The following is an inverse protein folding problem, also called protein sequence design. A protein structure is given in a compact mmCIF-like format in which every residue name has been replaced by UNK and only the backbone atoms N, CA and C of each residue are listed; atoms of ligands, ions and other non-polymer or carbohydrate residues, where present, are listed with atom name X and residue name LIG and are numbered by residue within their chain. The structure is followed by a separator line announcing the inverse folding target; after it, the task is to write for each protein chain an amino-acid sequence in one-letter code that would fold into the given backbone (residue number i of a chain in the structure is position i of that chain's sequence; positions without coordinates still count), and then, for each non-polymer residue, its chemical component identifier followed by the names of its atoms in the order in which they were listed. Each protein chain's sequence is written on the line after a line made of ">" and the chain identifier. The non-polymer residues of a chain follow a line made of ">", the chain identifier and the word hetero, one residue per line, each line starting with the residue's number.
data_IF_101076889344
#
_entry.id   IF_101076889344
#
_cell.length_a   1.000
_cell.length_b   1.000
_cell.length_c   1.000
_cell.angle_alpha   90.00
_cell.angle_beta   90.00
_cell.angle_gamma   90.00
#
_symmetry.space_group_name_H-M   'P 1'
#
loop_
_entity.id
_entity.type
_entity.pdbx_description
1 polymer ?
#
# COMPACT_ATOMS: atom_id res chain seq x y z
N UNK A 1 -17.28 -6.09 20.11
CA UNK A 1 -17.37 -5.43 19.18
C UNK A 1 -16.93 -4.23 19.41
N UNK A 2 -16.12 -4.23 18.17
CA UNK A 2 -15.28 -2.69 18.38
C UNK A 2 -15.66 -1.75 17.67
N UNK A 3 -16.06 -0.72 17.99
CA UNK A 3 -16.65 0.13 17.80
C UNK A 3 -16.25 1.65 17.35
N UNK A 4 -15.07 1.72 18.15
CA UNK A 4 -14.22 3.18 17.95
C UNK A 4 -12.90 2.72 18.32
N UNK A 5 -11.82 3.51 18.21
CA UNK A 5 -10.14 3.90 18.38
C UNK A 5 -9.94 3.33 19.45
N UNK A 6 -10.80 3.40 20.61
CA UNK A 6 -10.18 2.89 22.13
C UNK A 6 -10.74 1.58 22.04
N UNK A 7 -11.45 1.08 21.37
CA UNK A 7 -11.88 -0.29 21.59
C UNK A 7 -10.79 -1.14 20.69
N UNK A 8 -10.55 -0.36 19.51
CA UNK A 8 -9.60 -0.86 18.86
C UNK A 8 -8.25 -0.95 19.47
N UNK A 9 -7.25 0.05 20.19
CA UNK A 9 -6.64 0.27 21.04
C UNK A 9 -6.23 -0.67 22.42
N UNK A 10 -7.46 -0.50 22.96
CA UNK A 10 -7.43 -2.16 23.87
C UNK A 10 -7.49 -3.58 23.36
N UNK A 11 -7.94 -3.52 22.19
CA UNK A 11 -7.96 -5.14 21.81
C UNK A 11 -6.22 -5.23 21.42
N UNK A 12 -5.62 -4.23 20.85
CA UNK A 12 -4.41 -4.55 20.38
C UNK A 12 -3.36 -4.58 21.38
N UNK A 13 -3.57 -3.85 22.54
CA UNK A 13 -3.05 -4.16 24.04
C UNK A 13 -2.87 -5.51 24.45
N UNK A 14 -4.17 -6.24 24.63
CA UNK A 14 -4.48 -7.31 24.74
C UNK A 14 -3.96 -8.52 24.31
N UNK A 15 -4.31 -7.98 22.65
CA UNK A 15 -3.06 -8.99 21.65
C UNK A 15 -1.60 -9.17 21.93
N UNK A 16 -1.26 -8.47 22.84
CA UNK A 16 0.17 -8.59 23.14
C UNK A 16 0.16 -9.88 23.93
N UNK A 17 -0.56 -9.88 24.22
CA UNK A 17 -0.64 -11.63 25.19
C UNK A 17 0.01 -12.74 24.40
N UNK A 18 1.06 -13.62 24.04
CA UNK A 18 1.81 -14.53 23.51
C UNK A 18 0.44 -15.52 23.25
N UNK A 19 -0.06 -15.93 24.21
CA UNK A 19 -1.18 -17.03 24.12
C UNK A 19 -2.22 -16.73 23.31
N UNK A 20 -2.65 -15.68 22.90
CA UNK A 20 -4.05 -14.98 22.12
C UNK A 20 -3.10 -15.84 20.97
N UNK A 21 -2.13 -16.19 20.05
CA UNK A 21 -2.02 -16.66 18.78
C UNK A 21 -1.94 -18.51 18.98
N UNK A 22 -2.16 -19.19 17.85
CA UNK A 22 -2.03 -20.16 17.46
C UNK A 22 -0.90 -21.01 17.77
N UNK A 23 0.00 -20.07 17.47
CA UNK A 23 1.45 -20.50 17.16
C UNK A 23 2.63 -19.82 18.12
N UNK A 24 3.52 -20.94 18.31
CA UNK A 24 4.43 -19.93 18.99
C UNK A 24 5.03 -19.17 18.79
N UNK A 25 5.11 -17.70 19.64
CA UNK A 25 5.29 -16.50 19.99
C UNK A 25 6.40 -15.81 21.06
N UNK A 26 7.51 -15.49 20.72
CA UNK A 26 8.46 -15.22 21.35
C UNK A 26 8.97 -13.98 21.53
N UNK A 27 8.50 -13.07 20.54
CA UNK A 27 8.02 -11.31 20.80
C UNK A 27 6.82 -11.21 20.16
N UNK A 28 6.68 -9.83 20.63
CA UNK A 28 5.08 -9.03 19.62
C UNK A 28 5.61 -7.39 19.80
N UNK A 29 6.07 -7.23 18.61
CA UNK A 29 6.04 -5.77 18.07
C UNK A 29 4.44 -5.05 16.95
N UNK A 30 4.26 -4.14 17.63
CA UNK A 30 3.25 -3.33 17.04
C UNK A 30 3.81 -2.12 16.86
N UNK A 31 3.20 -2.43 15.05
CA UNK A 31 3.50 -1.17 14.32
C UNK A 31 2.01 -0.47 14.02
N UNK A 32 2.31 0.79 13.59
CA UNK A 32 0.78 1.51 13.66
C UNK A 32 0.86 2.69 12.82
N UNK A 33 -0.05 2.19 11.53
CA UNK A 33 -0.40 3.21 10.40
C UNK A 33 -1.30 4.28 10.50
N UNK A 34 -1.99 5.03 9.80
CA UNK A 34 -2.92 5.79 10.09
C UNK A 34 -4.34 5.48 10.22
N UNK A 35 -4.53 3.82 9.86
CA UNK A 35 -5.78 2.62 8.89
C UNK A 35 -5.68 1.47 9.66
N UNK A 36 -4.59 1.11 10.27
CA UNK A 36 -4.14 -0.14 11.13
C UNK A 36 -3.56 0.04 11.94
N UNK A 37 -3.40 -1.45 12.34
CA UNK A 37 -3.03 -1.76 13.70
C UNK A 37 -2.12 -3.47 13.16
N UNK A 38 -0.33 -3.47 13.18
CA UNK A 38 0.35 -5.04 12.64
C UNK A 38 1.16 -5.21 13.56
N UNK A 39 0.72 -6.35 14.20
CA UNK A 39 0.75 -7.09 15.06
C UNK A 39 2.51 -7.90 14.65
N UNK A 40 3.25 -7.88 14.85
CA UNK A 40 4.68 -8.53 14.37
C UNK A 40 5.33 -9.71 15.55
N UNK A 41 5.16 -11.30 14.83
CA UNK A 41 5.06 -12.36 16.02
C UNK A 41 5.70 -13.33 15.90
N UNK A 42 7.16 -12.40 15.14
CA UNK A 42 7.93 -13.47 14.67
C UNK A 42 8.19 -14.16 13.25
N UNK A 43 7.27 -15.32 12.85
CA UNK A 43 6.88 -15.95 11.34
C UNK A 43 5.81 -14.98 10.81
N UNK A 44 4.96 -14.40 11.55
CA UNK A 44 3.86 -14.10 11.14
C UNK A 44 3.60 -12.41 11.65
N UNK A 45 2.96 -11.62 10.06
CA UNK A 45 2.19 -10.54 10.87
C UNK A 45 0.69 -10.12 11.14
N UNK A 46 -0.21 -10.09 11.95
CA UNK A 46 -1.62 -9.50 11.67
C UNK A 46 -1.74 -7.80 11.44
N UNK A 47 -2.44 -7.64 10.62
CA UNK A 47 -2.99 -6.53 10.40
C UNK A 47 -4.34 -6.09 10.62
N UNK A 48 -4.85 -5.38 11.22
CA UNK A 48 -6.06 -5.27 12.03
C UNK A 48 -6.11 -4.18 11.46
N UNK A 49 -7.71 -3.53 10.90
CA UNK A 49 -7.76 -2.12 10.14
C UNK A 49 -8.28 -1.14 11.26
N UNK A 50 -8.21 -0.35 11.95
CA UNK A 50 -8.90 0.58 13.00
C UNK A 50 -10.25 0.83 12.34
N UNK A 51 -10.90 0.69 13.57
CA UNK A 51 -12.36 1.71 13.30
C UNK A 51 -12.76 3.00 12.73
N UNK A 52 -12.38 3.47 11.61
CA UNK A 52 -12.17 4.69 10.98
C UNK A 52 -13.18 5.16 9.73
N UNK A 53 -13.79 6.02 9.34
CA UNK A 53 -13.78 6.58 8.22
C UNK A 53 -14.19 7.67 8.37
N UNK A 54 -12.88 8.42 7.47
CA UNK A 54 -12.17 9.70 7.20
C UNK A 54 -12.80 10.57 6.16
N UNK A 55 -13.56 9.88 5.47
CA UNK A 55 -13.88 10.28 4.22
C UNK A 55 -13.80 9.87 2.84
N UNK A 56 -12.45 8.85 3.07
CA UNK A 56 -11.84 8.81 1.76
C UNK A 56 -11.94 6.93 1.91
N UNK A 57 -12.37 6.43 2.79
CA UNK A 57 -12.70 4.67 3.07
C UNK A 57 -14.01 4.85 4.53
N UNK A 58 -14.51 3.74 4.64
CA UNK A 58 -15.17 3.58 5.76
C UNK A 58 -15.16 1.95 6.17
N UNK A 59 -14.36 2.14 7.38
CA UNK A 59 -13.72 0.87 8.45
C UNK A 59 -14.77 0.74 9.87
N UNK A 60 -15.83 1.65 9.69
CA UNK A 60 -16.91 1.84 10.33
C UNK A 60 -17.69 0.41 11.64
N UNK A 61 -17.66 -0.53 10.63
CA UNK A 61 -18.20 -2.07 11.08
C UNK A 61 -17.20 -3.10 10.76
N UNK A 62 -17.65 -4.13 11.54
CA UNK A 62 -16.79 -5.56 11.41
C UNK A 62 -16.95 -5.88 10.06
N UNK A 63 -18.36 -6.05 9.52
CA UNK A 63 -17.87 -6.42 7.81
C UNK A 63 -17.97 -5.42 7.13
N UNK A 64 -17.53 -4.28 7.10
CA UNK A 64 -16.97 -3.19 6.15
C UNK A 64 -15.13 -3.57 6.16
N UNK A 65 -14.92 -3.83 7.90
CA UNK A 65 -13.25 -4.23 7.89
C UNK A 65 -13.32 -5.45 7.41
N UNK A 66 -13.96 -6.74 7.23
CA UNK A 66 -13.84 -7.98 6.81
C UNK A 66 -13.93 -7.50 5.38
N UNK A 67 -14.48 -7.33 4.63
CA UNK A 67 -14.84 -6.88 3.23
C UNK A 67 -12.99 -6.58 2.66
N UNK A 68 -13.09 -5.24 3.31
CA UNK A 68 -11.28 -5.07 3.15
C UNK A 68 -10.08 -5.93 3.40
N UNK A 69 -10.06 -6.55 4.20
CA UNK A 69 -9.38 -7.49 4.75
C UNK A 69 -9.56 -8.39 3.58
N UNK A 70 -10.41 -9.34 3.02
CA UNK A 70 -10.70 -9.54 1.78
C UNK A 70 -9.96 -9.25 0.64
N UNK A 71 -10.34 -7.78 0.40
CA UNK A 71 -10.16 -7.35 -0.52
C UNK A 71 -8.16 -6.84 -0.98
N UNK A 72 -7.97 -6.42 0.30
CA UNK A 72 -6.83 -6.51 0.75
C UNK A 72 -5.93 -7.72 0.41
N UNK A 73 -6.57 -8.71 0.42
CA UNK A 73 -5.86 -10.77 0.60
C UNK A 73 -5.43 -10.55 -0.93
N UNK A 74 -6.78 -10.00 -1.56
CA UNK A 74 -7.17 -10.88 -3.39
C UNK A 74 -6.50 -9.77 -3.93
N UNK A 75 -6.01 -8.55 -3.83
CA UNK A 75 -5.42 -7.34 -4.65
C UNK A 75 -3.84 -7.55 -3.99
N UNK A 76 -3.26 -8.03 -3.00
CA UNK A 76 -1.64 -8.58 -2.54
C UNK A 76 -1.36 -9.37 -3.26
N UNK A 77 -1.89 -10.53 -3.37
CA UNK A 77 -1.37 -12.00 -3.60
C UNK A 77 -1.30 -11.94 -4.94
N UNK A 78 -1.56 -11.10 -5.60
CA UNK A 78 -1.01 -10.91 -7.48
C UNK A 78 0.32 -10.26 -7.16
N UNK A 79 0.87 -10.24 -6.42
CA UNK A 79 2.25 -9.33 -5.88
C UNK A 79 3.36 -10.35 -5.46
N UNK A 80 2.54 -11.10 -4.41
CA UNK A 80 3.34 -11.00 -2.87
C UNK A 80 2.19 -12.44 -2.55
N UNK A 81 1.95 -13.86 -3.11
CA UNK A 81 1.10 -14.82 -2.78
C UNK A 81 1.58 -15.67 -1.47
N UNK A 82 3.01 -15.54 -1.24
CA UNK A 82 3.54 -16.44 -0.39
C UNK A 82 3.82 -15.28 0.56
N UNK A 83 3.48 -14.18 1.00
CA UNK A 83 3.61 -13.15 1.95
C UNK A 83 1.99 -12.79 2.11
N UNK A 84 1.11 -12.86 1.38
CA UNK A 84 -0.04 -13.09 2.44
C UNK A 84 -0.99 -14.37 2.33
N UNK A 85 -0.94 -14.36 3.41
CA UNK A 85 -1.63 -15.52 4.02
C UNK A 85 -3.12 -16.62 3.82
N UNK A 86 -3.81 -15.23 4.45
CA UNK A 86 -5.12 -15.48 5.00
C UNK A 86 -5.99 -14.41 5.33
N UNK A 87 -7.34 -14.58 5.10
CA UNK A 87 -8.01 -13.74 6.44
C UNK A 87 -8.37 -14.33 7.69
N UNK A 88 -7.94 -13.88 8.95
CA UNK A 88 -8.24 -14.55 9.94
C UNK A 88 -9.54 -13.70 11.17
N UNK A 89 -10.24 -14.45 11.79
CA UNK A 89 -11.01 -14.12 12.96
C UNK A 89 -10.03 -13.85 13.93
N UNK A 90 -10.43 -12.66 14.66
CA UNK A 90 -9.48 -12.62 16.15
C UNK A 90 -11.20 -12.71 16.84
N UNK A 91 -11.28 -13.88 17.78
CA UNK A 91 -12.46 -13.85 18.57
C UNK A 91 -12.61 -13.69 20.09
N UNK A 92 -13.25 -14.25 20.82
CA UNK A 92 -13.47 -14.62 22.18
C UNK A 92 -13.72 -12.63 22.89
N UNK A 93 -13.11 -11.83 23.64
CA UNK A 93 -13.35 -10.47 24.19
C UNK A 93 -12.51 -9.19 24.09
N UNK A 94 -12.63 -7.97 24.07
CA UNK A 94 -11.63 -6.96 24.06
C UNK A 94 -10.76 -7.22 25.07
N UNK A 95 -10.86 -8.02 26.08
CA UNK A 95 -9.49 -7.81 27.25
C UNK A 95 -9.39 -9.50 27.26
N UNK A 96 -9.66 -10.44 26.61
CA UNK A 96 -9.25 -11.69 26.29
C UNK A 96 -9.26 -12.82 24.61
N UNK A 97 -9.19 -11.43 23.94
CA UNK A 97 -9.06 -11.67 22.19
C UNK A 97 -7.65 -12.88 21.92
N UNK A 98 -8.16 -14.18 21.03
CA UNK A 98 -8.12 -15.04 20.68
C UNK A 98 -8.10 -14.83 18.73
N UNK A 99 -6.61 -14.77 18.44
CA UNK A 99 -6.42 -15.03 16.92
C UNK A 99 -6.97 -16.42 16.62
N UNK A 100 -7.59 -17.13 15.54
CA UNK A 100 -8.52 -18.38 15.29
C UNK A 100 -9.14 -18.79 16.67
N UNK A 101 -9.27 -18.45 17.49
CA UNK A 101 -9.95 -19.04 18.28
C UNK A 101 -11.98 -19.75 18.47
N UNK A 102 -12.39 -19.97 19.32
CA UNK A 102 -13.67 -20.46 19.30
C UNK A 102 -14.81 -19.22 19.37
N UNK A 103 -15.76 -19.49 18.47
CA UNK A 103 -16.91 -18.21 18.95
C UNK A 103 -17.35 -16.90 17.72
N UNK A 104 -17.84 -16.17 18.00
CA UNK A 104 -18.23 -15.27 16.87
C UNK A 104 -16.83 -14.27 16.74
N UNK A 105 -16.87 -13.86 15.83
CA UNK A 105 -15.45 -12.68 15.27
C UNK A 105 -16.01 -11.48 16.08
N UNK A 106 -14.81 -10.70 16.74
CA UNK A 106 -14.87 -9.90 17.40
C UNK A 106 -14.01 -9.32 16.37
N UNK A 107 -13.41 -9.60 15.78
CA UNK A 107 -12.69 -8.58 14.67
C UNK A 107 -11.49 -9.69 13.49
N UNK A 108 -11.46 -9.17 12.47
CA UNK A 108 -10.74 -9.38 11.47
C UNK A 108 -9.04 -9.78 11.35
N UNK A 109 -8.32 -10.06 11.04
CA UNK A 109 -6.60 -9.79 10.59
C UNK A 109 -6.44 -10.30 9.11
N UNK A 110 -5.58 -9.39 8.20
CA UNK A 110 -4.83 -9.96 7.19
C UNK A 110 -3.77 -10.81 8.05
N UNK A 111 -3.52 -11.96 7.83
CA UNK A 111 -2.51 -12.57 8.17
C UNK A 111 -1.58 -12.99 7.05
N UNK A 112 -0.07 -12.34 7.61
CA UNK A 112 1.11 -12.47 6.64
C UNK A 112 2.30 -13.00 7.23
N UNK A 113 2.81 -13.27 6.18
CA UNK A 113 4.74 -13.52 6.71
C UNK A 113 5.12 -12.54 7.08
N UNK A 114 5.99 -12.10 7.81
CA UNK A 114 6.79 -11.12 8.94
C UNK A 114 8.21 -11.82 8.14
N UNK A 115 8.09 -10.09 7.71
CA UNK A 115 9.84 -9.98 6.96
C UNK A 115 10.71 -8.90 7.86
N UNK A 116 11.54 -9.20 8.01
CA UNK A 116 12.49 -7.87 8.39
C UNK A 116 12.39 -6.98 8.05
N UNK A 117 12.60 -5.73 8.88
CA UNK A 117 12.19 -4.12 8.42
C UNK A 117 12.95 -3.40 7.14
N UNK A 118 14.32 -3.88 7.54
CA UNK A 118 15.47 -3.87 7.14
C UNK A 118 15.35 -4.20 5.52
N UNK A 119 14.55 -5.13 4.95
CA UNK A 119 14.54 -5.53 3.76
C UNK A 119 13.63 -4.75 3.00
N UNK A 120 13.24 -3.42 3.29
CA UNK A 120 12.33 -3.16 3.03
C UNK A 120 12.61 -1.97 2.28
N UNK A 121 12.69 -1.98 0.39
CA UNK A 121 13.65 -1.32 -0.45
C UNK A 121 13.86 0.20 -0.33
N UNK A 122 13.31 1.07 0.58
CA UNK A 122 13.53 2.09 1.57
C UNK A 122 14.71 2.19 2.50
N UNK A 123 14.81 1.41 3.02
CA UNK A 123 15.98 1.00 4.34
C UNK A 123 17.00 0.40 3.32
N UNK A 124 17.01 -0.27 1.98
CA UNK A 124 17.58 -1.10 1.50
C UNK A 124 18.39 0.03 0.84
N UNK A 125 17.60 1.19 0.39
CA UNK A 125 18.52 2.45 -0.09
C UNK A 125 19.08 3.41 0.30
N UNK A 126 18.48 3.78 1.60
CA UNK A 126 19.32 4.71 2.64
C UNK A 126 20.66 3.73 3.12
N UNK A 127 20.76 2.25 3.47
CA UNK A 127 21.93 1.66 3.37
C UNK A 127 22.87 1.69 2.15
N UNK A 128 22.53 2.57 0.84
CA UNK A 128 23.27 2.63 -0.07
C UNK A 128 23.25 0.12 -0.78
N UNK A 129 22.28 -0.29 -0.69
CA UNK A 129 22.44 -1.82 -0.68
C UNK A 129 21.68 -1.93 -2.00
N UNK A 130 20.87 -0.73 -2.80
CA UNK A 130 19.97 -0.87 -4.00
C UNK A 130 20.86 -0.76 -5.09
N UNK A 131 21.18 -1.54 -5.92
CA UNK A 131 22.10 -1.81 -7.39
C UNK A 131 21.07 -1.53 -8.45
N UNK A 132 21.46 -1.36 -9.46
CA UNK A 132 20.70 -1.17 -10.86
C UNK A 132 19.85 -2.55 -11.46
N UNK A 133 20.86 -3.76 -10.55
CA UNK A 133 19.82 -4.90 -11.32
C UNK A 133 18.57 -5.30 -10.23
N UNK A 134 18.48 -4.56 -9.22
CA UNK A 134 17.20 -4.43 -8.30
C UNK A 134 16.23 -3.61 -9.55
N UNK A 135 16.83 -2.33 -9.26
CA UNK A 135 15.91 -1.43 -10.83
C UNK A 135 15.32 -2.37 -11.79
N UNK A 136 16.46 -3.23 -12.32
CA UNK A 136 16.25 -3.85 -13.59
C UNK A 136 14.87 -4.89 -13.19
N UNK A 137 15.13 -5.28 -12.53
CA UNK A 137 13.79 -6.62 -11.75
C UNK A 137 12.32 -5.84 -11.45
N UNK A 138 12.54 -4.29 -10.89
CA UNK A 138 11.36 -3.76 -10.71
C UNK A 138 10.78 -3.09 -12.03
N UNK A 139 11.64 -2.81 -12.95
CA UNK A 139 11.05 -2.90 -14.21
C UNK A 139 10.19 -4.10 -15.05
N UNK A 140 10.99 -5.00 -14.95
CA UNK A 140 10.57 -6.02 -15.64
C UNK A 140 9.26 -6.74 -14.67
N UNK A 141 8.87 -6.63 -13.06
CA UNK A 141 8.19 -7.35 -12.48
C UNK A 141 6.49 -6.56 -12.62
N UNK A 142 7.01 -4.83 -12.59
CA UNK A 142 6.28 -3.72 -13.05
C UNK A 142 5.58 -4.11 -14.43
N UNK A 143 6.60 -3.90 -15.68
CA UNK A 143 5.84 -4.84 -17.14
C UNK A 143 5.12 -5.68 -17.33
N UNK A 144 5.82 -6.53 -16.54
CA UNK A 144 4.52 -8.03 -16.48
C UNK A 144 3.53 -8.27 -15.89
N UNK A 145 3.69 -7.56 -14.40
CA UNK A 145 2.54 -7.15 -13.78
C UNK A 145 1.23 -6.52 -14.45
N UNK A 146 1.62 -5.49 -15.07
CA UNK A 146 0.76 -4.13 -16.11
C UNK A 146 0.30 -4.73 -16.84
N UNK A 147 0.75 -5.61 -17.79
CA UNK A 147 0.52 -6.33 -19.04
C UNK A 147 -0.20 -7.28 -18.48
N UNK A 148 -0.32 -8.19 -17.53
CA UNK A 148 -1.62 -9.14 -16.85
C UNK A 148 -2.83 -8.57 -16.56
N UNK A 149 -2.39 -7.07 -15.70
CA UNK A 149 -3.39 -6.57 -14.77
C UNK A 149 -4.62 -6.22 -15.76
N UNK A 150 -6.19 -6.51 -14.95
CA UNK A 150 -7.36 -6.24 -15.62
C UNK A 150 -7.33 -5.10 -15.88
N UNK A 151 -8.06 -4.59 -17.47
CA UNK A 151 -8.03 -3.69 -18.26
C UNK A 151 -9.58 -3.08 -17.28
N UNK A 152 -9.31 -1.60 -17.09
CA UNK A 152 -10.49 -0.99 -16.49
C UNK A 152 -12.04 -1.33 -17.14
N UNK A 153 -13.04 -1.45 -16.57
CA UNK A 153 -14.27 -1.62 -17.63
C UNK A 153 -14.60 -0.09 -18.34
N UNK A 154 -15.33 -0.67 -19.26
CA UNK A 154 -15.33 0.57 -20.45
C UNK A 154 -16.48 1.30 -19.60
N UNK A 155 -17.41 1.05 -19.08
CA UNK A 155 -18.67 1.97 -18.50
C UNK A 155 -18.27 2.96 -16.85
N UNK A 156 -16.92 2.29 -16.49
CA UNK A 156 -16.48 3.04 -15.22
C UNK A 156 -15.69 4.38 -15.87
N UNK A 157 -15.29 5.41 -14.72
CA UNK A 157 -14.91 6.80 -14.90
C UNK A 157 -13.50 6.94 -14.91
N UNK A 158 -13.04 5.28 -14.31
CA UNK A 158 -11.39 5.95 -14.09
C UNK A 158 -10.76 5.97 -14.78
N UNK A 159 -9.56 6.79 -14.53
CA UNK A 159 -8.53 6.82 -15.88
C UNK A 159 -9.18 8.02 -17.12
N UNK A 160 -10.52 8.64 -16.84
CA UNK A 160 -11.00 9.64 -18.09
C UNK A 160 -10.07 10.88 -17.03
N UNK A 161 -9.68 11.58 -18.39
CA UNK A 161 -8.44 12.85 -18.08
C UNK A 161 -9.57 14.28 -17.02
N UNK A 162 -10.70 13.94 -17.17
CA UNK A 162 -11.33 14.87 -16.07
C UNK A 162 -11.35 13.85 -14.40
N UNK A 163 -11.04 13.10 -14.27
CA UNK A 163 -10.92 12.39 -13.03
C UNK A 163 -9.59 12.36 -12.60
N UNK A 164 -8.21 12.35 -13.18
CA UNK A 164 -6.96 12.03 -13.34
C UNK A 164 -6.56 13.71 -13.14
N UNK A 165 -7.23 14.67 -13.39
CA UNK A 165 -7.28 16.08 -13.16
C UNK A 165 -7.48 16.40 -11.84
N UNK A 166 -8.57 15.74 -11.43
CA UNK A 166 -9.55 16.16 -10.17
C UNK A 166 -9.02 15.73 -8.82
N UNK A 167 -8.59 14.68 -9.01
CA UNK A 167 -7.40 14.24 -8.66
C UNK A 167 -6.41 14.73 -7.79
N UNK A 168 -5.53 14.95 -9.24
CA UNK A 168 -4.45 15.90 -9.03
C UNK A 168 -4.66 17.69 -8.25
N UNK A 169 -6.07 17.70 -8.44
CA UNK A 169 -6.47 18.95 -7.85
C UNK A 169 -6.85 19.17 -6.29
N UNK A 170 -7.49 18.20 -5.77
CA UNK A 170 -8.24 18.27 -4.49
C UNK A 170 -7.03 17.58 -3.51
N UNK A 171 -5.60 17.56 -4.17
CA UNK A 171 -4.67 17.90 -2.98
C UNK A 171 -4.45 19.38 -2.30
N UNK A 172 -4.75 20.04 -3.51
CA UNK A 172 -4.76 21.81 -2.89
C UNK A 172 -5.86 22.09 -2.09
N UNK A 173 -6.98 21.39 -2.40
CA UNK A 173 -8.35 21.53 -1.60
C UNK A 173 -7.92 21.10 -0.17
N UNK A 174 -7.53 19.58 0.15
CA UNK A 174 -6.69 19.24 1.62
C UNK A 174 -5.72 20.04 1.82
N UNK A 175 -4.99 20.49 1.30
CA UNK A 175 -3.62 21.28 1.83
C UNK A 175 -4.31 22.60 2.65
N UNK A 176 -5.18 23.10 2.14
CA UNK A 176 -5.61 24.45 2.47
C UNK A 176 -4.73 25.55 2.21
N UNK A 177 -4.83 26.04 3.79
CA UNK A 177 -4.13 27.88 3.42
C UNK A 177 -2.78 27.52 4.78
N UNK A 178 -1.60 27.80 4.01
CA UNK A 178 -0.61 27.95 5.48
C UNK A 178 -1.08 28.85 6.01
N UNK A 179 0.24 29.28 7.17
CA UNK A 179 0.23 30.50 7.92
C UNK A 179 1.73 31.14 6.84
N UNK A 180 2.02 29.68 5.98
CA UNK A 180 3.79 30.46 5.77
C UNK A 180 3.08 30.94 4.01
N UNK A 181 2.82 32.36 3.69
CA UNK A 181 2.64 33.07 2.54
C UNK A 181 3.71 32.55 1.07
N UNK A 182 5.08 31.92 1.44
CA UNK A 182 5.44 31.32 0.42
C UNK A 182 4.99 29.77 0.34
N UNK A 183 4.91 29.16 1.07
CA UNK A 183 3.83 27.99 0.67
C UNK A 183 3.11 27.95 -0.20
N UNK A 184 2.25 29.15 0.54
CA UNK A 184 0.41 29.15 -0.63
C UNK A 184 1.06 30.08 -1.73
N UNK A 185 1.88 30.50 -1.83
CA UNK A 185 2.58 31.04 -3.32
C UNK A 185 3.01 29.43 -4.20
N UNK A 186 3.54 28.97 -3.63
CA UNK A 186 4.53 27.55 -4.39
C UNK A 186 2.90 26.64 -4.60
N UNK A 187 2.07 26.48 -3.44
CA UNK A 187 0.67 25.92 -4.06
C UNK A 187 -0.23 26.41 -5.11
N UNK A 188 -0.37 27.71 -4.79
CA UNK A 188 -0.93 28.64 -6.36
C UNK A 188 -0.15 28.48 -8.04
N UNK A 189 1.07 27.96 -7.45
CA UNK A 189 1.80 28.26 -8.87
C UNK A 189 1.80 26.47 -9.51
N UNK A 190 2.07 25.66 -8.42
CA UNK A 190 2.00 24.62 -8.81
C UNK A 190 0.13 24.14 -8.93
N UNK A 191 -0.93 24.82 -8.75
CA UNK A 191 -1.87 24.57 -9.14
C UNK A 191 -2.69 25.24 -10.42
N UNK A 192 -2.04 26.18 -10.89
CA UNK A 192 -2.31 26.48 -12.26
C UNK A 192 -1.33 25.76 -12.97
N UNK A 193 -0.33 25.22 -12.63
CA UNK A 193 0.53 24.10 -13.77
C UNK A 193 0.02 23.51 -13.80
N UNK A 194 -0.99 22.70 -12.50
CA UNK A 194 -1.70 21.56 -12.31
C UNK A 194 -2.53 21.49 -13.43
N UNK A 195 -3.42 22.73 -13.72
CA UNK A 195 -4.51 23.05 -14.76
C UNK A 195 -3.97 23.06 -15.85
N UNK A 196 -2.78 23.70 -16.63
CA UNK A 196 -2.44 24.27 -17.94
C UNK A 196 -1.64 22.24 -18.06
N UNK A 197 -1.26 21.93 -17.47
CA UNK A 197 -0.46 20.42 -17.82
C UNK A 197 -1.58 19.30 -18.16
N UNK A 198 -2.89 19.33 -16.89
CA UNK A 198 -4.41 18.56 -17.72
C UNK A 198 -4.60 18.99 -19.06
N UNK A 199 -4.79 20.36 -19.22
CA UNK A 199 -5.82 20.82 -20.41
C UNK A 199 -4.69 20.37 -22.13
N UNK A 200 -3.16 20.29 -21.41
CA UNK A 200 -2.14 19.93 -22.49
C UNK A 200 -2.12 18.25 -22.49
N UNK A 201 -2.77 17.30 -21.22
CA UNK A 201 -2.26 16.04 -21.47
C UNK A 201 -3.31 15.47 -21.74
N UNK A 202 -4.66 16.53 -21.74
CA UNK A 202 -6.05 15.50 -21.85
C UNK A 202 -6.39 14.72 -22.93
N UNK A 203 -5.48 14.66 -24.47
CA UNK A 203 -5.79 13.95 -25.45
C UNK A 203 -4.85 12.41 -25.17
N UNK A 204 -3.64 12.71 -24.40
CA UNK A 204 -3.06 11.24 -23.87
C UNK A 204 -3.75 10.65 -22.64
N UNK A 205 -4.45 11.63 -22.04
CA UNK A 205 -4.93 10.43 -21.22
C UNK A 205 -5.98 9.62 -21.36
N UNK A 206 -7.18 10.41 -22.83
CA UNK A 206 -8.26 9.79 -23.39
C UNK A 206 -7.64 8.26 -24.25
N UNK A 207 -6.32 9.26 -25.00
CA UNK A 207 -5.80 7.73 -26.03
C UNK A 207 -5.07 6.88 -24.87
N UNK A 208 -4.46 6.90 -24.20
CA UNK A 208 -4.20 5.71 -23.23
C UNK A 208 -5.29 5.02 -22.79
N UNK A 209 -6.57 5.59 -22.04
CA UNK A 209 -7.38 4.89 -21.72
C UNK A 209 -8.17 4.20 -22.66
N UNK A 210 -8.43 4.73 -23.46
CA UNK A 210 -9.18 3.96 -24.66
C UNK A 210 -7.84 2.89 -25.42
N UNK A 211 -6.55 2.74 -25.45
CA UNK A 211 -5.69 1.91 -25.28
C UNK A 211 -5.75 0.41 -24.11
N UNK A 212 -6.38 0.36 -23.73
CA UNK A 212 -6.16 -0.29 -21.97
C UNK A 212 -5.29 -0.35 -21.28
N UNK A 213 -4.92 0.97 -20.80
CA UNK A 213 -3.69 1.84 -20.06
C UNK A 213 -3.86 1.83 -18.72
N UNK A 214 -5.10 2.16 -18.22
CA UNK A 214 -6.08 2.22 -17.30
C UNK A 214 -6.23 0.82 -16.72
N UNK A 215 -5.54 0.30 -15.79
CA UNK A 215 -5.64 -1.00 -15.00
C UNK A 215 -5.54 -1.09 -13.98
N UNK A 216 -6.43 -2.24 -13.05
CA UNK A 216 -6.50 -2.52 -11.78
C UNK A 216 -4.59 -2.72 -11.13
N UNK A 217 -4.12 -1.40 -11.05
CA UNK A 217 -2.69 -1.36 -10.28
C UNK A 217 -2.28 -1.78 -9.35
N UNK A 218 -1.24 -1.48 -8.57
CA UNK A 218 -1.12 -1.16 -7.34
C UNK A 218 -1.93 0.16 -6.28
N UNK A 219 -1.23 1.83 -7.01
CA UNK A 219 -1.86 2.53 -6.52
C UNK A 219 -0.69 3.53 -5.34
N UNK A 220 0.07 2.59 -4.40
CA UNK A 220 0.70 2.75 -3.67
C UNK A 220 2.03 2.52 -3.92
N UNK A 221 2.48 2.49 -5.30
CA UNK A 221 3.56 1.88 -5.60
C UNK A 221 4.97 3.11 -4.52
N UNK A 222 5.30 3.38 -3.67
CA UNK A 222 6.76 3.79 -3.27
C UNK A 222 7.80 2.51 -2.66
N UNK A 223 8.96 2.93 -2.56
CA UNK A 223 9.83 2.30 -2.11
C UNK A 223 9.67 1.43 -0.61
N UNK A 224 8.62 2.30 0.15
CA UNK A 224 8.32 1.82 1.54
C UNK A 224 7.56 0.26 1.19
N UNK A 225 6.90 0.31 0.13
CA UNK A 225 5.91 -0.85 -0.16
C UNK A 225 6.45 -2.19 -1.40
N UNK A 226 8.13 -2.23 -1.37
CA UNK A 226 9.08 -2.63 -2.01
C UNK A 226 9.47 -3.33 -1.02
N UNK A 227 9.88 -4.65 -1.15
CA UNK A 227 11.37 -5.02 -0.24
C UNK A 227 12.06 -6.66 -0.95
N UNK A 228 12.93 -6.01 -0.95
CA UNK A 228 14.28 -7.19 -1.26
C UNK A 228 13.98 -8.67 -0.15
N UNK A 229 13.98 -9.47 -0.60
CA UNK A 229 13.57 -10.72 0.15
C UNK A 229 14.25 -11.95 -0.41
N UNK A 230 14.46 -13.18 0.03
CA UNK A 230 14.43 -14.40 -0.86
C UNK A 230 14.19 -15.10 0.55
N UNK A 231 13.43 -15.90 0.78
CA UNK A 231 13.09 -17.11 2.22
C UNK A 231 14.29 -18.13 1.72
N UNK A 232 14.92 -18.35 0.74
CA UNK A 232 15.48 -19.56 0.71
C UNK A 232 17.01 -19.36 1.19
N UNK A 233 17.48 -17.82 1.54
CA UNK A 233 18.64 -17.43 2.00
C UNK A 233 18.57 -16.81 3.82
N UNK A 234 18.76 -17.91 4.70
CA UNK A 234 18.81 -17.46 5.90
C UNK A 234 19.47 -16.23 6.37
N UNK A 235 20.37 -16.14 5.34
CA UNK A 235 21.66 -14.79 5.33
C UNK A 235 21.19 -13.70 4.30
N UNK A 236 20.18 -12.61 5.22
CA UNK A 236 20.08 -11.70 4.03
C UNK A 236 20.85 -10.33 4.06
N UNK A 237 22.10 -10.68 3.97
CA UNK A 237 23.32 -10.21 3.58
C UNK A 237 23.57 -10.57 2.36
N UNK A 238 24.14 -11.36 2.24
CA UNK A 238 24.55 -12.05 1.13
C UNK A 238 23.72 -12.77 -0.46
N UNK A 239 22.45 -12.79 -0.57
CA UNK A 239 21.67 -12.91 -1.51
C UNK A 239 21.12 -11.75 -1.69
N UNK A 240 21.53 -11.06 -3.12
CA UNK A 240 20.40 -10.03 -3.65
C UNK A 240 18.63 -10.45 -3.28
N UNK A 241 17.88 -10.74 -2.74
CA UNK A 241 16.98 -10.56 -2.34
C UNK A 241 15.79 -10.20 -3.67
N UNK A 242 14.89 -11.08 -4.04
CA UNK A 242 14.31 -10.58 -4.94
C UNK A 242 13.56 -9.35 -4.54
N UNK A 243 12.89 -8.32 -5.37
CA UNK A 243 12.44 -7.07 -5.43
C UNK A 243 10.54 -7.83 -5.64
N UNK A 244 9.82 -7.65 -4.57
CA UNK A 244 8.59 -7.80 -4.27
C UNK A 244 7.88 -6.80 -3.89
N UNK A 245 6.64 -6.50 -4.32
CA UNK A 245 5.56 -5.16 -4.05
C UNK A 245 4.62 -6.14 -3.15
N UNK A 246 4.11 -5.27 -1.99
CA UNK A 246 3.30 -5.24 -1.16
C UNK A 246 2.07 -3.63 -0.64
N UNK A 247 1.56 -3.91 0.09
CA UNK A 247 0.41 -3.17 0.66
C UNK A 247 -0.43 -2.31 -0.38
N UNK A 248 -0.97 -2.85 -1.75
CA UNK A 248 -1.47 -1.90 -2.24
C UNK A 248 -2.66 -1.44 -1.97
N UNK A 249 -3.53 -0.39 -2.72
CA UNK A 249 -4.69 0.24 -2.03
C UNK A 249 -6.14 -0.77 -2.34
N UNK A 250 -6.40 -0.98 -1.29
CA UNK A 250 -7.49 -1.79 -1.28
C UNK A 250 -9.05 -1.14 -1.24
N UNK A 251 -8.85 0.19 -0.42
CA UNK A 251 -9.93 1.01 0.02
C UNK A 251 -10.68 1.42 -0.74
N UNK A 252 -9.89 2.47 -1.99
CA UNK A 252 -10.54 3.04 -3.19
C UNK A 252 -10.04 2.52 -4.47
N UNK A 253 -11.23 2.07 -4.94
CA UNK A 253 -11.09 1.75 -6.39
C UNK A 253 -9.91 2.85 -7.20
N UNK A 254 -10.64 4.08 -7.43
CA UNK A 254 -10.30 4.93 -8.05
C UNK A 254 -8.42 5.62 -7.72
N UNK A 255 -8.21 5.14 -6.63
CA UNK A 255 -6.65 5.05 -6.53
C UNK A 255 -5.92 4.13 -6.97
N UNK A 256 -6.61 2.52 -7.24
CA UNK A 256 -5.66 1.39 -7.96
C UNK A 256 -5.99 1.44 -9.79
N UNK A 257 -7.48 1.88 -10.40
CA UNK A 257 -7.92 1.65 -11.08
C UNK A 257 -7.13 3.25 -12.16
N UNK A 258 -5.83 2.78 -12.03
CA UNK A 258 -5.39 4.08 -12.51
C UNK A 258 -3.89 3.55 -13.90
N UNK A 259 -3.71 4.46 -14.49
CA UNK A 259 -2.44 4.17 -15.70
C UNK A 259 -1.64 3.67 -15.30
N UNK A 260 -1.25 2.47 -15.74
CA UNK A 260 0.20 2.04 -15.60
C UNK A 260 1.44 2.91 -15.60
N UNK A 261 1.43 4.08 -16.43
CA UNK A 261 2.28 4.86 -15.91
C UNK A 261 2.34 6.05 -14.57
N UNK A 262 0.79 5.66 -14.73
CA UNK A 262 1.07 6.42 -12.87
C UNK A 262 1.50 5.53 -11.81
N UNK A 263 0.94 4.57 -11.69
CA UNK A 263 1.67 3.84 -10.73
C UNK A 263 3.42 3.48 -11.02
N UNK A 264 3.70 3.26 -11.77
CA UNK A 264 5.54 3.29 -12.33
C UNK A 264 5.72 4.60 -11.89
N UNK A 265 5.21 5.59 -11.85
CA UNK A 265 5.75 7.04 -11.72
C UNK A 265 6.10 7.68 -10.02
N UNK A 266 5.08 6.40 -9.34
CA UNK A 266 5.49 7.00 -7.97
C UNK A 266 6.80 5.94 -7.32
N UNK A 267 7.32 4.99 -7.94
CA UNK A 267 8.82 4.80 -7.37
C UNK A 267 9.71 5.45 -8.35
N UNK A 268 9.40 5.95 -9.17
CA UNK A 268 9.90 7.11 -9.47
C UNK A 268 10.38 8.22 -9.06
N UNK A 269 9.18 8.77 -8.95
CA UNK A 269 9.44 10.17 -7.58
C UNK A 269 9.99 10.02 -6.40
N UNK A 270 9.78 8.51 -5.87
CA UNK A 270 9.68 8.17 -4.65
C UNK A 270 12.00 7.97 -4.39
N UNK A 271 12.25 8.11 -5.36
CA UNK A 271 13.69 7.92 -5.87
C UNK A 271 14.08 8.93 -6.25
N UNK A 272 13.38 9.74 -6.97
CA UNK A 272 14.06 11.68 -6.65
C UNK A 272 14.27 12.20 -5.83
N UNK A 273 13.01 11.68 -4.69
CA UNK A 273 12.65 12.66 -3.43
C UNK A 273 14.10 12.04 -2.37
N UNK A 274 14.42 10.77 -2.54
CA UNK A 274 15.76 10.26 -1.70
C UNK A 274 17.02 10.47 -2.56
N UNK A 275 17.52 11.54 -3.68
CA UNK A 275 18.30 12.03 -4.43
C UNK A 275 18.82 10.64 -4.75
N UNK A 276 18.39 9.98 -5.33
CA UNK A 276 18.68 8.65 -6.36
C UNK A 276 17.94 8.84 -7.87
N UNK A 277 18.24 10.00 -8.36
CA UNK A 277 17.97 10.34 -9.36
C UNK A 277 18.66 9.25 -10.48
N UNK A 278 19.83 9.33 -10.23
CA UNK A 278 20.50 7.95 -11.66
C UNK A 278 19.39 6.72 -11.03
N UNK A 279 19.05 6.32 -10.31
CA UNK A 279 18.39 4.85 -10.01
C UNK A 279 16.54 5.29 -10.43
N UNK A 280 15.94 6.51 -10.42
CA UNK A 280 15.33 6.84 -11.19
C UNK A 280 15.30 6.82 -12.78
N UNK A 281 16.13 7.78 -13.33
CA UNK A 281 16.16 7.32 -14.73
C UNK A 281 16.59 6.06 -15.19
N UNK A 282 17.04 5.51 -14.68
CA UNK A 282 17.11 4.08 -14.67
C UNK A 282 16.27 3.73 -14.91
N UNK A 283 15.18 3.06 -14.00
CA UNK A 283 13.71 2.89 -13.82
C UNK A 283 13.15 3.32 -14.91
N UNK A 284 12.98 4.53 -15.50
CA UNK A 284 12.55 5.18 -16.22
C UNK A 284 12.87 4.38 -18.23
N UNK A 285 14.08 4.19 -18.12
CA UNK A 285 14.02 3.62 -19.17
C UNK A 285 14.89 2.58 -19.42
N UNK A 286 14.45 1.60 -18.33
CA UNK A 286 14.55 -0.08 -18.41
C UNK A 286 13.43 -0.82 -19.21
#
# INVERSE_FOLDING_TARGET
>A
MIRNLADHMRLVDALRNKSAFPHAVQEITVLETHISSVLLTGELAYKIKKPVSPGFLDFSTLELRRTFCEEELRLNRRYAPDLYLDVVPVTGSITDPRVEGDGPALEFAVRMRQFPQSALLSERLRNGLVTREHIDQLARLLADFHRSAEVSPPDCSWGKAAEVTREALDNFSALGRSADVSINAACQRLEAWTHKAADELRPVFERRRSAGFVRECHGDLHLGNLFLWNRSVRDSRQSPGQVTMFDGIEFDPALRWIDVVSDAAFAVMDLHDRSRSDLAYWLQNA
#
